data_IF_847639712808
#
_entry.id   IF_847639712808
#
_cell.length_a   1.000
_cell.length_b   1.000
_cell.length_c   1.000
_cell.angle_alpha   90.00
_cell.angle_beta   90.00
_cell.angle_gamma   90.00
#
_symmetry.space_group_name_H-M   'P 1'
#
loop_
_entity.id
_entity.type
_entity.pdbx_description
1 polymer ?
#
# COMPACT_ATOMS: atom_id res chain seq x y z
N UNK A 1 -47.67 49.15 47.62
CA UNK A 1 -46.67 50.08 47.91
C UNK A 1 -45.06 50.07 47.47
N UNK A 2 -45.31 51.35 46.26
CA UNK A 2 -43.89 51.52 45.51
C UNK A 2 -43.16 51.92 46.10
N UNK A 3 -41.90 52.49 45.85
CA UNK A 3 -41.67 52.21 44.38
C UNK A 3 -39.92 52.19 44.18
N UNK A 4 -39.55 51.62 42.93
CA UNK A 4 -38.78 52.33 41.54
C UNK A 4 -37.24 52.48 42.42
N UNK A 5 -36.29 52.62 41.25
CA UNK A 5 -36.02 52.85 40.06
C UNK A 5 -34.44 52.43 39.70
N UNK A 6 -34.01 51.78 38.29
CA UNK A 6 -33.36 52.30 37.30
C UNK A 6 -32.50 52.64 37.28
N UNK A 7 -31.73 52.26 36.21
CA UNK A 7 -30.77 52.54 35.09
C UNK A 7 -29.70 53.29 36.10
N UNK A 8 -28.34 52.57 34.51
CA UNK A 8 -27.82 53.27 33.86
C UNK A 8 -26.71 52.44 33.53
N UNK A 9 -26.01 52.16 32.24
CA UNK A 9 -24.71 52.35 31.27
C UNK A 9 -23.82 53.47 31.87
N UNK A 10 -22.62 52.92 31.65
CA UNK A 10 -21.85 53.73 31.09
C UNK A 10 -20.10 53.21 30.67
N UNK A 11 -19.83 53.27 29.36
CA UNK A 11 -18.41 53.03 28.71
C UNK A 11 -17.46 54.15 29.49
N UNK A 12 -16.47 54.13 29.45
CA UNK A 12 -15.09 54.88 29.86
C UNK A 12 -14.24 53.96 28.88
N UNK A 13 -13.34 54.66 28.49
CA UNK A 13 -12.05 54.77 27.60
C UNK A 13 -11.27 54.85 28.06
N UNK A 14 -9.73 54.02 27.78
CA UNK A 14 -8.67 54.27 27.19
C UNK A 14 -7.66 55.27 28.11
N UNK A 15 -6.24 54.83 28.55
CA UNK A 15 -5.04 55.41 28.20
C UNK A 15 -4.94 56.55 29.66
N UNK A 16 -3.62 55.79 30.36
CA UNK A 16 -2.47 56.17 30.28
C UNK A 16 -1.77 55.79 31.31
N UNK A 17 0.09 55.64 31.09
CA UNK A 17 0.99 56.04 31.52
C UNK A 17 2.29 55.60 32.95
N UNK A 18 2.49 54.77 32.80
CA UNK A 18 3.98 54.87 33.26
C UNK A 18 4.29 55.10 34.68
N UNK A 19 5.03 53.95 35.78
CA UNK A 19 6.44 54.35 36.40
C UNK A 19 7.26 52.98 36.65
N UNK A 20 8.10 52.64 36.59
CA UNK A 20 9.24 51.58 36.61
C UNK A 20 9.28 51.32 38.08
N UNK A 21 9.31 49.96 38.63
CA UNK A 21 10.48 49.88 39.80
C UNK A 21 11.27 48.14 39.28
N UNK A 22 12.32 48.47 39.46
CA UNK A 22 13.54 46.86 38.95
C UNK A 22 13.04 46.13 40.47
N UNK A 23 12.74 44.78 40.05
CA UNK A 23 13.41 43.66 40.99
C UNK A 23 13.74 42.75 39.61
N UNK A 24 14.32 42.15 39.72
CA UNK A 24 15.83 41.09 39.40
C UNK A 24 14.90 39.60 40.03
N UNK A 25 14.29 38.48 39.34
CA UNK A 25 14.36 37.64 39.71
C UNK A 25 14.20 36.40 38.41
N UNK A 26 15.38 35.68 38.35
CA UNK A 26 14.78 34.89 36.88
C UNK A 26 13.83 34.40 36.23
N UNK A 27 13.87 34.25 35.50
CA UNK A 27 12.81 33.87 34.35
C UNK A 27 13.41 32.56 33.75
N UNK A 28 12.94 31.48 33.99
CA UNK A 28 13.52 29.88 33.67
C UNK A 28 12.64 30.04 32.47
N UNK A 29 13.38 29.86 31.27
CA UNK A 29 12.02 30.10 29.70
C UNK A 29 12.36 28.74 29.32
N UNK A 30 11.17 28.15 29.84
CA UNK A 30 10.36 27.15 29.59
C UNK A 30 10.63 27.34 28.08
N UNK A 31 11.47 26.88 27.31
CA UNK A 31 11.41 27.14 25.40
C UNK A 31 9.94 25.70 25.04
N UNK A 32 8.58 26.20 24.91
CA UNK A 32 7.92 24.91 24.49
C UNK A 32 8.49 24.76 22.97
N UNK A 33 9.28 23.89 22.98
CA UNK A 33 9.30 23.16 21.50
C UNK A 33 7.86 22.57 20.71
N UNK A 34 7.03 23.37 20.08
CA UNK A 34 6.47 23.20 19.46
C UNK A 34 6.99 22.38 18.44
N UNK A 35 6.76 21.00 18.57
CA UNK A 35 6.67 19.70 18.05
C UNK A 35 5.96 20.23 16.57
N UNK A 36 6.57 20.71 15.50
CA UNK A 36 5.90 20.67 14.45
C UNK A 36 5.30 19.16 14.02
N UNK A 37 3.68 18.92 14.31
CA UNK A 37 3.07 17.77 13.55
C UNK A 37 3.36 17.53 11.92
N UNK A 38 4.63 17.38 11.76
CA UNK A 38 4.83 16.95 10.34
C UNK A 38 3.35 16.49 9.74
N UNK A 39 2.87 16.86 8.78
CA UNK A 39 1.67 16.04 8.70
C UNK A 39 1.83 14.93 7.67
N UNK A 40 1.78 13.89 8.12
CA UNK A 40 1.88 13.08 6.96
C UNK A 40 2.44 13.19 5.79
N UNK A 41 3.62 12.69 5.40
CA UNK A 41 4.03 12.65 3.72
C UNK A 41 2.74 12.19 2.92
N UNK A 42 1.87 13.27 2.45
CA UNK A 42 0.49 12.77 1.90
C UNK A 42 1.60 11.71 0.35
N UNK A 43 0.77 11.35 0.21
CA UNK A 43 1.18 10.64 -1.23
C UNK A 43 1.47 11.77 -1.79
N UNK A 44 2.06 11.29 -2.77
CA UNK A 44 1.97 12.49 -4.08
C UNK A 44 0.93 12.85 -4.50
N UNK A 45 1.13 14.63 -4.61
CA UNK A 45 -0.34 15.00 -4.69
C UNK A 45 -0.46 15.15 -6.40
N UNK A 46 -0.91 13.97 -6.36
CA UNK A 46 -1.63 13.40 -7.93
C UNK A 46 -1.62 11.38 -8.12
N UNK A 47 -2.42 11.14 -9.21
CA UNK A 47 -3.11 9.78 -9.60
C UNK A 47 -1.74 9.15 -9.41
N UNK A 48 -1.63 8.08 -8.52
CA UNK A 48 -0.66 6.86 -8.15
C UNK A 48 -0.12 5.91 -9.52
N UNK A 49 0.64 6.12 -10.07
CA UNK A 49 0.84 5.21 -11.50
C UNK A 49 1.97 3.78 -10.90
N UNK A 50 1.47 2.92 -10.60
CA UNK A 50 2.36 2.15 -9.84
C UNK A 50 2.60 1.13 -10.60
N UNK A 51 3.94 -0.21 -10.61
CA UNK A 51 3.56 -1.47 -10.87
C UNK A 51 4.32 -2.50 -9.94
N UNK A 52 3.72 -3.64 -9.48
CA UNK A 52 4.85 -5.12 -8.71
C UNK A 52 5.77 -5.47 -9.87
N UNK A 53 6.78 -5.09 -9.47
CA UNK A 53 8.33 -5.88 -10.29
C UNK A 53 8.91 -6.74 -8.78
N UNK A 54 8.50 -7.09 -8.16
CA UNK A 54 9.28 -7.75 -7.26
C UNK A 54 10.42 -9.09 -7.94
N UNK A 55 9.33 -9.40 -8.94
CA UNK A 55 10.71 -10.56 -9.93
C UNK A 55 11.80 -10.34 -10.16
N UNK A 56 12.05 -8.94 -10.22
CA UNK A 56 13.50 -7.97 -10.94
C UNK A 56 14.45 -9.00 -10.36
N UNK A 57 14.65 -8.70 -9.31
CA UNK A 57 16.13 -9.45 -8.59
C UNK A 57 16.66 -11.10 -8.95
N UNK A 58 15.16 -11.58 -9.29
CA UNK A 58 15.32 -12.95 -9.59
C UNK A 58 15.67 -13.04 -10.99
N UNK A 59 14.83 -12.32 -12.17
CA UNK A 59 14.90 -12.33 -13.69
C UNK A 59 16.05 -11.43 -13.51
N UNK A 60 17.16 -10.80 -12.82
CA UNK A 60 18.29 -10.32 -13.21
C UNK A 60 19.70 -10.77 -13.04
N UNK A 61 19.15 -11.93 -11.73
CA UNK A 61 20.08 -13.21 -11.21
C UNK A 61 20.08 -14.55 -12.46
N UNK A 62 18.96 -14.58 -13.55
CA UNK A 62 18.85 -15.51 -14.35
C UNK A 62 19.84 -14.97 -15.41
N UNK A 63 20.01 -13.81 -15.57
CA UNK A 63 20.50 -13.08 -16.70
C UNK A 63 18.99 -11.95 -17.84
N UNK A 64 18.12 -12.17 -17.42
CA UNK A 64 17.29 -11.25 -17.96
C UNK A 64 17.40 -9.89 -17.85
N UNK A 65 17.14 -9.41 -18.88
CA UNK A 65 17.21 -7.93 -19.31
C UNK A 65 16.41 -7.28 -20.14
N UNK A 66 16.36 -5.76 -19.92
CA UNK A 66 14.95 -5.43 -20.61
C UNK A 66 14.94 -3.73 -21.54
N UNK A 67 14.86 -4.11 -22.55
CA UNK A 67 14.70 -3.32 -23.94
C UNK A 67 13.63 -2.25 -23.72
N UNK A 68 14.13 -0.34 -23.99
CA UNK A 68 13.46 -0.02 -24.15
C UNK A 68 12.18 0.03 -25.65
N UNK A 69 11.42 1.24 -25.87
CA UNK A 69 10.56 0.86 -27.23
C UNK A 69 11.61 1.11 -28.41
N UNK A 70 12.86 1.81 -28.01
CA UNK A 70 13.81 1.82 -29.53
C UNK A 70 14.63 1.26 -29.73
N UNK A 71 14.34 -0.38 -28.51
CA UNK A 71 15.61 -1.58 -28.77
C UNK A 71 16.73 -1.89 -27.99
N UNK A 72 17.29 -0.34 -27.51
CA UNK A 72 17.78 -0.43 -26.48
C UNK A 72 17.77 -1.07 -25.10
N UNK A 73 18.82 -2.04 -24.30
CA UNK A 73 19.03 -2.43 -23.16
C UNK A 73 19.03 -0.82 -22.44
N UNK A 74 18.20 -1.01 -21.58
CA UNK A 74 18.48 -0.13 -20.58
C UNK A 74 17.71 -0.48 -18.81
N UNK A 75 17.97 -0.12 -17.74
CA UNK A 75 17.83 -0.50 -16.68
C UNK A 75 16.24 -0.05 -16.48
N UNK A 76 15.68 -1.24 -15.89
CA UNK A 76 14.09 -1.17 -15.99
C UNK A 76 13.59 -0.02 -14.81
N UNK A 77 14.29 0.51 -14.21
CA UNK A 77 13.06 1.65 -13.06
C UNK A 77 13.31 2.84 -14.39
N UNK A 78 14.15 2.75 -14.99
CA UNK A 78 14.61 4.14 -16.36
C UNK A 78 13.49 3.96 -17.26
N UNK A 79 13.51 2.77 -17.69
CA UNK A 79 11.88 2.67 -18.69
C UNK A 79 10.67 3.04 -17.99
N UNK A 80 10.64 2.23 -16.89
CA UNK A 80 9.29 2.51 -16.22
C UNK A 80 8.79 4.45 -15.89
N UNK A 81 10.42 4.66 -15.46
CA UNK A 81 9.84 6.44 -15.16
C UNK A 81 9.57 7.41 -16.28
N UNK A 82 10.22 6.53 -17.72
CA UNK A 82 9.41 6.63 -18.92
C UNK A 82 8.17 6.93 -19.39
N UNK A 83 7.51 6.20 -18.71
CA UNK A 83 5.86 5.90 -18.31
C UNK A 83 5.15 6.65 -17.84
N UNK A 84 6.02 6.92 -16.65
CA UNK A 84 5.50 7.99 -15.71
C UNK A 84 5.26 7.22 -14.45
N UNK A 85 5.36 5.74 -14.56
CA UNK A 85 5.48 5.10 -13.10
C UNK A 85 6.19 5.72 -11.64
N UNK A 86 5.41 5.90 -10.64
CA UNK A 86 5.96 6.93 -9.59
C UNK A 86 5.98 6.06 -8.14
N UNK A 87 5.74 4.99 -8.74
CA UNK A 87 5.31 3.69 -7.59
C UNK A 87 6.24 2.53 -7.59
N UNK A 88 6.76 1.75 -6.91
CA UNK A 88 6.77 -0.10 -7.21
C UNK A 88 6.00 -0.43 -5.90
N UNK A 89 5.41 -1.58 -5.94
CA UNK A 89 4.70 -2.56 -5.10
C UNK A 89 5.88 -3.91 -4.89
N UNK A 90 6.56 -4.16 -3.34
CA UNK A 90 7.59 -4.98 -3.66
C UNK A 90 6.72 -5.57 -2.32
N UNK A 91 6.61 -7.55 -2.64
CA UNK A 91 6.16 -8.43 -1.83
C UNK A 91 7.30 -8.84 -0.98
N UNK A 92 6.82 -9.01 -0.01
CA UNK A 92 8.03 -9.71 1.10
C UNK A 92 7.69 -11.39 1.63
N UNK A 93 8.09 -12.79 1.65
CA UNK A 93 7.66 -13.67 2.19
C UNK A 93 8.50 -13.72 3.80
N UNK A 94 7.96 -14.56 4.55
CA UNK A 94 8.45 -15.00 5.68
C UNK A 94 9.87 -15.74 5.84
N UNK A 95 9.68 -16.82 5.41
CA UNK A 95 10.87 -17.61 4.93
C UNK A 95 11.06 -18.22 3.90
N UNK A 96 11.55 -17.51 2.70
CA UNK A 96 11.81 -17.53 1.01
C UNK A 96 11.98 -19.09 1.08
N UNK A 97 11.89 -20.26 0.17
CA UNK A 97 12.36 -20.94 -0.57
C UNK A 97 13.74 -20.67 -1.40
N UNK A 98 14.27 -21.69 -1.38
CA UNK A 98 15.35 -21.37 -2.43
C UNK A 98 15.14 -22.10 -4.35
N UNK A 99 13.57 -21.69 -4.16
CA UNK A 99 13.04 -22.13 -5.60
C UNK A 99 13.25 -21.02 -6.56
N UNK A 100 13.72 -21.32 -7.80
CA UNK A 100 13.74 -20.26 -8.31
C UNK A 100 12.40 -19.21 -8.56
N UNK A 101 11.11 -20.12 -8.46
CA UNK A 101 9.81 -19.25 -8.87
C UNK A 101 8.74 -19.23 -7.54
N UNK A 102 9.72 -19.84 -6.14
CA UNK A 102 8.95 -18.76 -5.40
C UNK A 102 10.07 -19.09 -4.33
N UNK A 103 11.23 -18.52 -4.55
CA UNK A 103 12.01 -18.19 -3.31
C UNK A 103 12.42 -16.83 -3.97
N UNK A 104 13.85 -15.92 -3.22
CA UNK A 104 13.88 -14.57 -3.47
C UNK A 104 12.84 -13.77 -2.57
N UNK A 105 12.64 -12.55 -2.58
CA UNK A 105 11.55 -11.59 -1.76
C UNK A 105 11.68 -11.80 -0.16
N UNK A 106 12.73 -12.42 -0.19
CA UNK A 106 13.00 -12.10 1.71
C UNK A 106 13.47 -10.88 1.80
N UNK A 107 13.01 -10.19 3.39
CA UNK A 107 13.29 -8.57 3.41
C UNK A 107 14.81 -7.86 3.24
N UNK A 108 15.68 -8.36 3.43
CA UNK A 108 16.92 -8.24 2.78
C UNK A 108 17.00 -7.84 1.24
N UNK A 109 16.74 -8.61 0.70
CA UNK A 109 16.63 -8.82 -0.54
C UNK A 109 15.66 -7.50 -1.20
N UNK A 110 14.54 -7.33 -0.83
CA UNK A 110 13.46 -6.48 -0.95
C UNK A 110 14.21 -5.17 -0.44
N UNK A 111 14.75 -4.98 0.99
CA UNK A 111 15.43 -3.80 1.09
C UNK A 111 16.24 -2.89 0.29
N UNK A 112 17.42 -4.07 -0.90
CA UNK A 112 18.56 -4.26 -1.39
C UNK A 112 17.40 -3.50 -2.33
N UNK A 113 16.51 -4.00 -3.31
CA UNK A 113 15.92 -3.78 -4.34
C UNK A 113 15.14 -2.20 -4.04
N UNK A 114 14.30 -2.01 -2.99
CA UNK A 114 14.29 -0.84 -2.58
C UNK A 114 14.81 0.26 -2.39
N UNK A 115 16.25 0.29 -2.02
CA UNK A 115 16.69 1.55 -2.38
C UNK A 115 17.42 1.92 -3.98
N UNK A 116 17.19 0.94 -4.81
CA UNK A 116 17.26 1.20 -5.98
C UNK A 116 15.81 1.73 -7.09
N UNK A 117 14.89 1.70 -6.06
CA UNK A 117 13.65 2.15 -6.28
C UNK A 117 13.69 3.75 -6.13
N UNK A 118 14.24 3.73 -4.74
CA UNK A 118 14.19 4.68 -4.26
C UNK A 118 14.90 5.89 -4.72
N UNK A 119 15.84 5.77 -5.40
CA UNK A 119 17.23 6.32 -5.90
C UNK A 119 16.74 6.59 -7.38
N UNK A 120 15.74 5.88 -7.95
CA UNK A 120 15.05 6.67 -9.40
C UNK A 120 13.35 7.35 -9.03
N UNK A 121 13.65 7.24 -7.54
CA UNK A 121 12.73 8.62 -7.67
C UNK A 121 10.66 7.99 -7.50
N UNK A 122 11.20 6.53 -6.84
CA UNK A 122 9.53 6.47 -6.84
C UNK A 122 9.61 5.97 -5.29
N UNK A 123 8.08 5.99 -4.98
CA UNK A 123 7.50 5.30 -3.57
C UNK A 123 7.15 4.13 -3.90
N UNK A 124 7.38 3.82 -2.34
CA UNK A 124 7.48 2.12 -2.39
C UNK A 124 6.41 1.55 -1.59
N UNK A 125 5.50 0.44 -1.85
CA UNK A 125 4.40 0.11 -1.50
C UNK A 125 4.94 -1.38 -1.31
N UNK A 126 5.09 -1.89 0.52
CA UNK A 126 5.76 -3.29 1.18
C UNK A 126 4.56 -4.33 1.16
N UNK A 127 3.99 -5.09 0.47
CA UNK A 127 3.55 -6.44 0.41
C UNK A 127 3.93 -7.41 1.47
N UNK A 128 3.06 -7.75 2.22
CA UNK A 128 2.80 -9.15 3.20
C UNK A 128 2.68 -10.03 3.04
N UNK A 129 3.12 -11.16 2.22
CA UNK A 129 2.50 -12.01 2.27
C UNK A 129 2.21 -13.15 3.58
N UNK A 130 2.97 -12.89 4.28
CA UNK A 130 2.79 -13.92 5.96
C UNK A 130 3.00 -15.34 5.16
N UNK A 131 3.67 -15.71 4.48
CA UNK A 131 3.84 -17.20 4.02
C UNK A 131 4.93 -17.21 3.57
N UNK A 132 5.87 -18.20 3.20
CA UNK A 132 7.07 -18.94 2.83
C UNK A 132 7.27 -18.55 1.52
N UNK A 133 6.07 -18.48 0.94
CA UNK A 133 5.46 -18.49 -0.25
C UNK A 133 4.12 -17.20 -0.88
N UNK A 134 3.82 -17.93 -1.88
CA UNK A 134 2.57 -17.24 -2.46
C UNK A 134 1.11 -17.64 -1.48
N UNK A 135 0.63 -16.69 -1.29
CA UNK A 135 -0.90 -16.28 -0.48
C UNK A 135 -1.70 -15.61 -1.52
N UNK A 136 -2.89 -15.97 -1.71
CA UNK A 136 -3.61 -15.19 -2.72
C UNK A 136 -5.35 -15.86 -2.02
N UNK A 137 -5.99 -15.28 -2.89
CA UNK A 137 -7.99 -15.55 -2.31
C UNK A 137 -8.10 -16.35 -1.68
N UNK A 138 -7.82 -17.95 -2.36
CA UNK A 138 -7.99 -19.07 -2.15
C UNK A 138 -7.01 -19.64 -1.26
N UNK A 139 -6.00 -19.51 -1.04
CA UNK A 139 -4.65 -19.52 -0.41
C UNK A 139 -4.17 -18.83 0.97
N UNK A 140 -4.41 -19.15 2.08
CA UNK A 140 -3.75 -18.49 3.01
C UNK A 140 -3.51 -19.14 3.89
N UNK A 141 -2.22 -19.86 3.44
CA UNK A 141 -1.12 -20.55 4.66
C UNK A 141 -0.34 -19.75 5.36
N UNK A 142 -0.14 -19.94 6.63
CA UNK A 142 1.28 -19.72 7.77
C UNK A 142 1.90 -20.14 7.09
N UNK A 143 3.34 -19.34 7.46
CA UNK A 143 4.94 -19.93 7.08
C UNK A 143 4.71 -21.38 7.92
N UNK A 144 6.00 -21.96 7.41
CA UNK A 144 5.74 -23.37 7.96
C UNK A 144 6.06 -23.10 9.31
N UNK A 145 7.25 -22.27 10.22
CA UNK A 145 7.37 -21.88 11.53
C UNK A 145 6.12 -21.79 12.20
N UNK A 146 5.10 -21.26 11.57
CA UNK A 146 3.92 -20.73 12.40
C UNK A 146 2.51 -21.52 12.50
N UNK A 147 2.98 -22.75 11.60
CA UNK A 147 1.77 -23.77 11.34
C UNK A 147 1.03 -24.43 12.15
N UNK A 148 1.26 -25.01 13.70
CA UNK A 148 1.30 -25.28 14.52
C UNK A 148 0.89 -24.62 15.71
N UNK A 149 1.15 -22.94 15.64
CA UNK A 149 1.30 -21.92 16.68
C UNK A 149 -0.21 -21.53 17.24
N UNK A 150 -0.42 -21.57 18.25
CA UNK A 150 -2.08 -21.28 18.86
C UNK A 150 -1.71 -19.72 18.10
N UNK A 151 -2.93 -19.26 18.17
CA UNK A 151 -3.45 -17.75 18.16
C UNK A 151 -2.49 -17.25 18.89
N UNK A 152 -2.04 -17.07 20.20
CA UNK A 152 -1.51 -16.45 21.09
C UNK A 152 -0.17 -16.14 20.46
N UNK A 153 0.84 -17.27 20.09
CA UNK A 153 1.83 -17.50 19.60
C UNK A 153 2.06 -17.17 18.24
N UNK A 154 1.20 -17.30 17.64
CA UNK A 154 1.17 -16.62 16.01
C UNK A 154 0.88 -15.19 15.98
N UNK A 155 0.10 -14.55 17.17
CA UNK A 155 0.18 -13.15 16.65
C UNK A 155 1.20 -12.48 17.84
N UNK A 156 2.13 -13.08 18.25
CA UNK A 156 3.20 -12.70 18.83
C UNK A 156 4.14 -12.87 17.81
N UNK A 157 4.10 -13.97 16.97
CA UNK A 157 5.57 -14.19 15.81
C UNK A 157 4.89 -13.56 14.88
N UNK A 158 3.94 -12.94 14.36
CA UNK A 158 3.20 -12.02 13.89
C UNK A 158 4.06 -10.30 13.77
N UNK A 159 3.91 -10.36 15.67
CA UNK A 159 4.07 -8.49 15.64
C UNK A 159 5.46 -8.52 15.53
N UNK A 160 6.66 -10.00 15.82
CA UNK A 160 7.76 -10.05 15.99
C UNK A 160 8.48 -9.80 14.42
N UNK A 161 8.09 -10.41 13.27
CA UNK A 161 8.17 -10.24 12.19
C UNK A 161 8.18 -9.08 11.36
N UNK A 162 6.98 -8.42 11.65
CA UNK A 162 6.71 -6.89 11.08
C UNK A 162 7.44 -6.16 11.56
N UNK A 163 7.51 -6.01 13.18
CA UNK A 163 8.51 -5.30 13.73
C UNK A 163 9.69 -5.44 13.32
N UNK A 164 10.21 -6.49 12.88
CA UNK A 164 12.06 -6.83 12.29
C UNK A 164 11.96 -6.52 10.92
N UNK A 165 11.03 -6.77 10.38
CA UNK A 165 11.02 -6.67 8.61
C UNK A 165 10.88 -5.26 8.48
N UNK A 166 10.51 -4.12 9.11
CA UNK A 166 9.98 -2.90 8.96
C UNK A 166 11.57 -2.08 9.81
N UNK A 167 11.97 -2.87 10.58
CA UNK A 167 12.98 -1.98 11.26
C UNK A 167 14.32 -2.47 10.39
N UNK A 168 14.20 -3.86 9.07
CA UNK A 168 15.24 -3.86 8.03
C UNK A 168 15.16 -2.54 7.12
N UNK A 169 13.15 -2.49 7.17
CA UNK A 169 13.16 -1.37 5.88
C UNK A 169 13.61 0.38 6.69
N UNK A 170 13.78 0.52 7.94
CA UNK A 170 13.98 1.56 8.01
C UNK A 170 15.55 2.25 8.37
N UNK A 171 16.28 0.80 8.51
CA UNK A 171 17.77 0.89 8.60
C UNK A 171 18.13 0.96 6.98
N UNK A 172 17.80 0.75 6.18
CA UNK A 172 18.23 0.59 4.58
C UNK A 172 17.92 2.22 4.83
N UNK A 173 16.93 3.25 4.86
CA UNK A 173 16.51 4.18 4.39
C UNK A 173 15.43 4.24 3.43
N UNK A 174 15.05 2.55 3.58
CA UNK A 174 13.33 2.60 2.27
C UNK A 174 12.10 2.77 3.48
N UNK A 175 11.93 3.17 4.28
CA UNK A 175 10.50 3.06 4.84
C UNK A 175 9.41 3.25 3.83
N UNK A 176 8.40 2.20 3.84
CA UNK A 176 7.59 2.43 2.44
C UNK A 176 6.50 3.89 2.64
N UNK A 177 5.75 4.00 2.06
CA UNK A 177 4.65 4.65 1.73
C UNK A 177 3.78 4.31 2.07
N UNK A 178 3.20 3.08 1.86
CA UNK A 178 2.30 2.17 1.72
C UNK A 178 2.67 0.43 2.18
N UNK A 179 1.77 -0.07 3.39
CA UNK A 179 2.30 -1.09 3.71
C UNK A 179 0.78 -1.89 3.62
N UNK A 180 0.78 -3.03 2.65
CA UNK A 180 -0.15 -3.60 2.88
C UNK A 180 0.03 -4.97 3.65
N UNK A 181 -0.90 -5.45 4.38
CA UNK A 181 -0.73 -6.32 5.76
C UNK A 181 -1.30 -7.45 5.11
N UNK A 182 -1.00 -8.09 4.53
CA UNK A 182 -1.98 -9.10 3.77
C UNK A 182 -1.81 -9.39 2.09
N UNK A 183 -2.44 -10.28 1.32
CA UNK A 183 -2.08 -10.20 0.15
C UNK A 183 -3.27 -11.17 -0.13
N UNK A 184 -4.65 -10.44 -0.43
CA UNK A 184 -5.74 -10.79 -1.23
C UNK A 184 -6.35 -11.75 -0.08
N UNK A 185 -6.79 -11.37 1.26
CA UNK A 185 -6.92 -11.94 2.20
C UNK A 185 -8.41 -11.73 2.50
N UNK A 186 -9.29 -12.14 1.34
CA UNK A 186 -10.52 -12.23 1.18
C UNK A 186 -11.62 -13.68 2.42
N UNK A 187 -10.37 -14.09 2.70
CA UNK A 187 -10.82 -15.68 3.27
C UNK A 187 -10.17 -15.31 5.32
N UNK A 188 -9.42 -14.62 5.07
CA UNK A 188 -8.92 -14.17 5.93
C UNK A 188 -7.34 -14.64 5.80
N UNK A 189 -6.06 -14.90 7.03
CA UNK A 189 -5.06 -14.68 6.70
C UNK A 189 -4.56 -15.80 7.85
N UNK A 190 -3.27 -16.12 7.60
CA UNK A 190 -2.44 -17.28 8.22
C UNK A 190 -3.76 -18.34 8.88
N UNK A 191 -4.35 -19.27 8.01
CA UNK A 191 -5.57 -20.06 8.17
C UNK A 191 -4.85 -21.31 8.60
N UNK A 192 -5.56 -22.34 9.45
CA UNK A 192 -6.90 -21.55 9.63
C UNK A 192 -7.25 -20.65 10.95
N UNK A 193 -6.39 -20.33 11.55
CA UNK A 193 -6.17 -19.25 12.80
C UNK A 193 -6.90 -18.01 12.64
N UNK A 194 -6.44 -17.48 11.45
CA UNK A 194 -6.87 -15.88 11.10
C UNK A 194 -8.06 -15.87 10.12
N UNK A 195 -8.59 -16.96 9.98
CA UNK A 195 -9.74 -17.47 8.91
C UNK A 195 -10.91 -16.01 9.27
N UNK A 196 -11.61 -16.00 7.60
CA UNK A 196 -12.63 -14.38 8.24
C UNK A 196 -14.13 -14.87 8.68
N UNK A 197 -14.00 -16.78 8.71
CA UNK A 197 -15.41 -17.35 9.70
C UNK A 197 -14.59 -17.06 11.56
N UNK A 198 -13.70 -16.71 11.92
CA UNK A 198 -12.93 -16.38 13.06
C UNK A 198 -12.26 -14.97 13.53
N UNK A 199 -13.47 -14.53 13.09
CA UNK A 199 -13.10 -12.63 12.68
C UNK A 199 -12.33 -12.25 13.93
N UNK A 200 -12.43 -12.08 15.40
CA UNK A 200 -12.17 -11.77 16.45
C UNK A 200 -10.46 -12.20 16.39
N UNK A 201 -10.10 -13.56 15.90
CA UNK A 201 -8.78 -14.00 15.60
C UNK A 201 -8.20 -13.39 14.67
N UNK A 202 -8.83 -13.48 13.74
CA UNK A 202 -8.21 -12.52 12.33
C UNK A 202 -7.89 -11.33 11.96
N UNK A 203 -9.19 -10.80 13.21
CA UNK A 203 -8.82 -9.43 13.36
C UNK A 203 -7.19 -8.55 14.51
N UNK A 204 -7.34 -9.71 15.29
CA UNK A 204 -6.04 -9.64 16.36
C UNK A 204 -4.97 -10.15 15.60
N UNK A 205 -4.86 -10.48 14.76
CA UNK A 205 -3.34 -10.40 13.61
C UNK A 205 -3.25 -9.17 13.32
N UNK A 206 -4.13 -9.43 12.47
CA UNK A 206 -3.95 -8.25 11.13
C UNK A 206 -3.53 -6.54 12.33
N UNK A 207 -4.69 -6.76 13.54
CA UNK A 207 -3.70 -5.57 13.97
C UNK A 207 -2.49 -5.31 15.13
N UNK A 208 -2.26 -6.47 14.90
CA UNK A 208 -0.86 -7.01 16.06
C UNK A 208 0.22 -6.12 14.71
N UNK A 209 -0.23 -7.04 13.11
CA UNK A 209 1.04 -6.18 12.13
C UNK A 209 0.50 -4.50 11.91
N UNK A 210 -0.84 -3.85 12.30
CA UNK A 210 -1.07 -2.58 11.99
C UNK A 210 0.10 -2.37 13.61
N UNK A 211 0.33 -2.55 14.48
CA UNK A 211 0.52 -1.36 15.40
C UNK A 211 2.13 -1.63 15.01
N UNK A 212 2.45 -2.87 15.01
CA UNK A 212 4.18 -2.58 14.70
C UNK A 212 4.58 -1.82 13.43
N UNK A 213 3.95 -1.81 12.40
CA UNK A 213 4.45 -1.32 11.48
C UNK A 213 4.48 0.46 11.75
N UNK A 214 2.82 0.96 12.66
CA UNK A 214 3.02 2.35 13.30
C UNK A 214 4.18 2.51 13.89
N UNK A 215 4.45 1.64 14.50
CA UNK A 215 5.48 2.05 16.11
C UNK A 215 6.81 1.85 15.08
N UNK A 216 6.59 1.27 13.84
CA UNK A 216 8.45 1.51 13.43
C UNK A 216 8.40 2.94 12.05
N UNK A 217 6.88 3.10 11.60
CA UNK A 217 7.23 4.51 10.57
C UNK A 217 5.70 4.57 10.95
N UNK A 218 4.95 5.46 11.58
CA UNK A 218 3.91 6.07 12.08
C UNK A 218 3.35 6.77 11.02
N UNK A 219 3.84 7.02 10.17
CA UNK A 219 3.39 7.53 8.71
C UNK A 219 3.42 6.97 7.44
N UNK A 220 3.98 6.00 7.75
CA UNK A 220 3.23 4.82 6.24
C UNK A 220 1.69 4.55 6.68
N UNK A 221 0.93 4.06 5.53
CA UNK A 221 0.08 4.61 5.20
C UNK A 221 -0.81 2.30 4.99
N UNK A 222 -1.56 2.27 6.12
CA UNK A 222 -1.63 0.73 6.55
C UNK A 222 -2.70 0.11 6.03
N UNK A 223 -2.46 -0.89 4.29
CA UNK A 223 -3.73 -1.01 3.58
C UNK A 223 -4.22 -2.50 3.87
N UNK A 224 -5.40 -2.48 3.62
CA UNK A 224 -6.40 -4.08 3.54
C UNK A 224 -6.56 -4.44 2.08
N UNK A 225 -6.14 -5.78 1.56
CA UNK A 225 -6.29 -6.16 0.33
C UNK A 225 -6.81 -7.27 0.25
N UNK A 226 -7.89 -6.80 -0.70
CA UNK A 226 -8.84 -8.03 -1.26
C UNK A 226 -8.73 -8.02 -2.93
N UNK A 227 -9.20 -9.28 -2.88
CA UNK A 227 -9.19 -8.98 -4.77
C UNK A 227 -10.54 -9.12 -5.05
N UNK A 228 -11.11 -9.15 -6.08
CA UNK A 228 -12.45 -10.05 -6.68
C UNK A 228 -13.11 -8.61 -6.44
N UNK A 229 -13.26 -7.36 -6.38
CA UNK A 229 -14.53 -6.43 -6.33
C UNK A 229 -15.56 -6.44 -6.64
N UNK A 230 -15.53 -7.18 -7.80
CA UNK A 230 -16.92 -7.66 -8.37
C UNK A 230 -17.77 -8.55 -7.85
N UNK A 231 -17.04 -9.36 -6.74
CA UNK A 231 -18.01 -9.74 -5.74
C UNK A 231 -18.14 -9.13 -4.26
N UNK A 232 -18.73 -7.95 -4.73
CA UNK A 232 -19.00 -6.84 -3.44
C UNK A 232 -19.43 -7.72 -1.94
N UNK A 233 -20.36 -8.52 -2.11
CA UNK A 233 -21.09 -9.38 -0.73
C UNK A 233 -19.64 -9.94 -0.05
N UNK A 234 -18.36 -10.69 -0.62
CA UNK A 234 -17.30 -11.07 0.08
C UNK A 234 -16.92 -9.71 0.37
N UNK A 235 -16.52 -8.63 -0.56
CA UNK A 235 -16.12 -7.51 0.32
C UNK A 235 -16.61 -7.02 1.87
N UNK A 236 -18.02 -6.90 1.84
CA UNK A 236 -18.86 -6.68 2.42
C UNK A 236 -18.92 -7.67 4.12
N UNK A 237 -19.00 -8.53 4.17
CA UNK A 237 -18.73 -9.65 4.71
C UNK A 237 -17.63 -9.45 5.33
N UNK A 238 -16.41 -9.53 4.82
CA UNK A 238 -14.84 -9.14 5.07
C UNK A 238 -14.80 -7.58 6.35
N UNK A 239 -15.04 -6.71 5.48
CA UNK A 239 -14.76 -5.23 5.82
C UNK A 239 -16.01 -5.29 7.32
N UNK A 240 -17.25 -5.65 7.32
CA UNK A 240 -18.18 -5.86 8.19
C UNK A 240 -17.56 -6.35 9.64
N UNK A 241 -17.35 -7.91 9.51
CA UNK A 241 -16.69 -8.62 10.26
C UNK A 241 -15.40 -8.25 11.05
N UNK A 242 -14.25 -7.25 10.19
CA UNK A 242 -13.42 -6.77 10.63
C UNK A 242 -13.08 -5.25 11.21
N UNK A 243 -14.36 -4.55 10.99
CA UNK A 243 -14.75 -3.62 11.41
C UNK A 243 -15.05 -3.63 12.87
N UNK A 244 -16.29 -4.63 12.90
CA UNK A 244 -17.05 -4.60 14.17
C UNK A 244 -16.27 -5.56 15.49
N UNK A 245 -14.76 -5.87 15.03
CA UNK A 245 -13.79 -6.68 16.09
C UNK A 245 -13.06 -5.69 15.97
N UNK A 246 -13.15 -4.39 16.00
CA UNK A 246 -12.03 -3.16 15.98
C UNK A 246 -10.89 -3.03 15.11
N UNK A 247 -10.94 -3.36 13.91
CA UNK A 247 -10.14 -3.57 12.64
C UNK A 247 -9.38 -2.48 12.45
N UNK A 248 -7.93 -2.34 12.64
CA UNK A 248 -7.66 -0.74 11.98
C UNK A 248 -6.32 -1.12 10.80
N UNK A 249 -6.89 -0.07 9.79
CA UNK A 249 -6.58 -0.08 8.49
C UNK A 249 -6.67 1.37 8.48
N UNK A 250 -5.70 2.34 7.26
CA UNK A 250 -5.43 3.62 6.73
C UNK A 250 -6.19 3.61 5.23
N UNK A 251 -6.35 2.43 4.51
CA UNK A 251 -6.50 2.55 3.07
C UNK A 251 -7.31 1.42 2.71
N UNK A 252 -8.14 0.71 1.94
CA UNK A 252 -8.44 -0.39 1.26
C UNK A 252 -8.02 -0.68 -0.01
N UNK A 253 -7.19 -1.55 -0.05
CA UNK A 253 -6.56 -1.61 -1.73
C UNK A 253 -7.39 -2.99 -2.77
N UNK A 254 -7.14 -2.93 -4.05
CA UNK A 254 -7.82 -4.06 -4.70
C UNK A 254 -7.06 -4.52 -5.79
N UNK A 255 -7.19 -5.95 -6.02
CA UNK A 255 -6.91 -7.35 -6.99
C UNK A 255 -8.04 -7.20 -7.81
N UNK A 256 -8.15 -6.78 -9.34
CA UNK A 256 -9.03 -7.14 -9.89
C UNK A 256 -8.01 -7.27 -11.80
N UNK A 257 -8.51 -8.43 -12.42
CA UNK A 257 -8.25 -8.23 -13.87
C UNK A 257 -8.93 -8.32 -14.89
N UNK A 258 -9.79 -7.32 -14.91
CA UNK A 258 -10.95 -7.50 -15.74
C UNK A 258 -11.34 -6.90 -16.76
N UNK A 259 -11.86 -6.72 -18.30
CA UNK A 259 -11.86 -6.14 -19.78
C UNK A 259 -12.29 -4.37 -18.97
N UNK A 260 -12.19 -3.75 -20.74
CA UNK A 260 -12.55 -2.49 -20.13
C UNK A 260 -13.96 -2.08 -19.39
N UNK A 261 -14.95 -2.91 -20.34
CA UNK A 261 -16.52 -2.88 -20.45
C UNK A 261 -16.86 -2.99 -18.71
N UNK A 262 -15.78 -4.18 -17.97
CA UNK A 262 -16.41 -4.15 -16.78
C UNK A 262 -15.55 -3.01 -15.32
N UNK A 263 -14.64 -2.60 -15.50
CA UNK A 263 -13.77 -1.76 -15.16
C UNK A 263 -14.83 -0.46 -14.33
N UNK A 264 -15.68 0.19 -15.11
CA UNK A 264 -16.57 0.85 -14.15
C UNK A 264 -17.38 0.50 -13.25
N UNK A 265 -17.69 -0.98 -13.10
CA UNK A 265 -18.59 -1.68 -12.27
C UNK A 265 -17.73 -2.27 -10.73
N UNK A 266 -16.65 -2.34 -11.87
CA UNK A 266 -15.88 -3.04 -10.58
C UNK A 266 -15.16 -1.76 -9.37
N UNK A 267 -15.14 -0.54 -9.80
CA UNK A 267 -14.50 0.37 -9.23
C UNK A 267 -15.80 1.04 -8.40
N UNK A 268 -16.90 1.07 -9.17
CA UNK A 268 -18.17 1.49 -8.13
C UNK A 268 -18.08 0.49 -6.84
N UNK A 269 -17.89 -0.24 -6.83
CA UNK A 269 -17.59 -1.44 -6.14
C UNK A 269 -16.82 -0.88 -4.78
N UNK A 270 -15.28 -0.73 -5.13
CA UNK A 270 -14.43 -0.48 -4.51
C UNK A 270 -14.93 1.12 -3.80
N UNK A 271 -15.26 1.84 -4.54
CA UNK A 271 -15.64 3.00 -3.80
C UNK A 271 -17.05 3.44 -2.82
N UNK A 272 -17.64 2.22 -2.91
CA UNK A 272 -18.92 1.90 -1.98
C UNK A 272 -18.22 1.20 -1.05
N UNK A 273 -17.06 0.27 -1.05
CA UNK A 273 -16.45 0.23 0.57
C UNK A 273 -15.64 1.08 0.96
N UNK A 274 -14.85 2.03 0.28
CA UNK A 274 -14.49 3.45 0.64
C UNK A 274 -15.03 4.14 1.37
N UNK A 275 -16.35 4.26 1.10
CA UNK A 275 -17.52 5.44 1.23
C UNK A 275 -17.74 5.01 2.64
N UNK A 276 -17.91 3.50 2.64
CA UNK A 276 -18.91 2.66 3.61
C UNK A 276 -18.33 2.69 4.96
N UNK A 277 -16.73 2.95 4.86
CA UNK A 277 -15.29 2.77 6.06
C UNK A 277 -14.82 4.11 6.04
N UNK A 278 -15.46 5.09 5.17
CA UNK A 278 -14.90 6.72 5.18
C UNK A 278 -13.11 6.45 5.39
N UNK A 279 -12.39 5.36 4.13
CA UNK A 279 -11.06 5.21 3.95
C UNK A 279 -10.84 5.43 2.62
N UNK A 280 -9.49 5.80 2.22
CA UNK A 280 -9.33 5.88 0.47
C UNK A 280 -9.34 4.63 0.20
N UNK A 281 -9.33 4.89 -1.43
CA UNK A 281 -9.08 3.29 -2.04
C UNK A 281 -8.00 3.78 -3.31
N UNK A 282 -7.33 2.55 -3.29
CA UNK A 282 -6.44 2.25 -4.79
C UNK A 282 -6.77 0.87 -5.19
N UNK A 283 -6.32 0.87 -6.50
CA UNK A 283 -6.43 -0.37 -7.19
C UNK A 283 -4.47 -1.15 -7.54
N UNK A 284 -4.20 -1.92 -6.07
CA UNK A 284 -3.16 -2.45 -5.87
C UNK A 284 -2.65 -3.60 -6.91
N UNK A 285 -3.40 -4.05 -7.81
CA UNK A 285 -3.07 -5.32 -8.49
C UNK A 285 -3.98 -5.41 -9.58
N UNK A 286 -3.69 -4.98 -11.08
CA UNK A 286 -3.87 -5.18 -12.00
C UNK A 286 -2.85 -6.26 -13.55
N UNK A 287 -3.77 -6.86 -13.97
CA UNK A 287 -2.82 -7.19 -15.06
C UNK A 287 -3.85 -7.71 -16.44
N UNK A 288 -2.86 -8.07 -17.56
CA UNK A 288 -3.97 -8.43 -18.78
C UNK A 288 -3.30 -9.29 -19.50
N UNK A 289 -3.36 -10.17 -20.67
CA UNK A 289 -2.91 -10.54 -21.39
C UNK A 289 -1.72 -9.92 -22.21
N UNK A 290 -0.57 -10.54 -22.82
CA UNK A 290 0.23 -10.03 -23.13
C UNK A 290 0.26 -9.96 -25.30
N UNK A 291 -0.20 -11.60 -25.08
CA UNK A 291 -1.00 -11.35 -26.29
C UNK A 291 -2.08 -11.01 -26.98
N UNK A 292 -2.67 -10.22 -25.62
CA UNK A 292 -3.98 -9.26 -26.53
C UNK A 292 -3.42 -7.70 -25.63
N UNK A 293 -2.43 -7.05 -26.22
CA UNK A 293 -1.58 -6.44 -25.13
C UNK A 293 -2.73 -4.51 -25.77
N UNK A 294 -3.30 -4.75 -27.32
CA UNK A 294 -4.16 -3.68 -26.97
C UNK A 294 -5.26 -3.65 -26.41
N UNK A 295 -6.31 -5.13 -25.42
CA UNK A 295 -7.30 -5.32 -25.00
C UNK A 295 -7.36 -4.85 -23.57
N UNK A 296 -5.73 -5.21 -23.08
CA UNK A 296 -5.09 -4.83 -21.53
C UNK A 296 -4.72 -3.49 -21.56
N UNK A 297 -4.22 -2.76 -22.79
CA UNK A 297 -4.06 -1.26 -22.61
C UNK A 297 -5.56 -0.65 -22.29
N UNK A 298 -6.13 -0.96 -23.36
CA UNK A 298 -7.56 -0.38 -23.35
C UNK A 298 -8.52 -0.77 -21.64
N UNK A 299 -8.21 -1.82 -21.51
CA UNK A 299 -8.65 -1.79 -19.46
C UNK A 299 -7.51 -1.29 -18.90
N UNK A 300 -6.41 -0.77 -19.13
CA UNK A 300 -5.82 -0.02 -17.84
C UNK A 300 -6.34 1.28 -17.84
N UNK A 301 -6.13 1.58 -19.22
CA UNK A 301 -6.84 3.23 -19.73
C UNK A 301 -8.54 2.95 -18.50
N UNK A 302 -9.60 2.20 -19.18
CA UNK A 302 -10.27 2.50 -18.35
C UNK A 302 -10.95 1.99 -17.00
N UNK A 303 -9.91 1.54 -16.15
CA UNK A 303 -9.87 1.49 -15.08
C UNK A 303 -9.23 2.76 -14.49
N UNK A 304 -7.95 2.89 -15.08
CA UNK A 304 -7.42 4.62 -14.58
C UNK A 304 -8.61 5.73 -14.43
N UNK A 305 -9.00 5.84 -15.62
CA UNK A 305 -10.14 6.53 -15.91
C UNK A 305 -11.40 6.12 -14.60
N UNK A 306 -11.82 5.39 -14.43
CA UNK A 306 -13.22 5.04 -13.57
C UNK A 306 -12.57 5.45 -11.68
N UNK A 307 -11.18 4.91 -11.92
CA UNK A 307 -10.34 5.18 -10.25
C UNK A 307 -10.58 6.97 -10.50
N UNK A 308 -10.22 7.39 -11.17
CA UNK A 308 -9.72 9.36 -11.17
C UNK A 308 -11.37 9.56 -10.87
N UNK A 309 -12.06 9.00 -11.95
CA UNK A 309 -13.42 9.90 -11.79
C UNK A 309 -14.14 9.09 -10.50
N UNK A 310 -13.40 8.46 -9.69
CA UNK A 310 -14.09 7.90 -8.31
C UNK A 310 -13.47 8.18 -6.70
N UNK A 311 -12.20 8.74 -7.10
CA UNK A 311 -11.51 9.13 -5.96
C UNK A 311 -10.67 8.30 -5.55
N UNK A 312 -10.42 7.21 -6.60
CA UNK A 312 -9.07 6.57 -5.91
C UNK A 312 -8.11 6.70 -6.69
N UNK A 313 -7.16 6.73 -5.62
CA UNK A 313 -5.58 7.11 -5.52
C UNK A 313 -4.27 6.77 -6.04
N UNK A 314 -4.72 5.75 -7.00
CA UNK A 314 -4.08 5.33 -8.10
C UNK A 314 -4.13 3.71 -8.61
N UNK A 315 -3.02 2.95 -9.40
CA UNK A 315 -2.94 1.78 -10.25
C UNK A 315 -1.88 1.31 -10.31
N UNK A 316 -1.63 -0.15 -9.69
CA UNK A 316 -0.55 -0.60 -10.02
C UNK A 316 -0.64 -1.98 -10.77
N UNK A 317 0.16 -2.25 -11.89
CA UNK A 317 0.06 -3.40 -12.53
C UNK A 317 0.94 -4.55 -12.40
N UNK A 318 0.52 -5.66 -12.22
CA UNK A 318 1.14 -6.75 -11.29
C UNK A 318 1.87 -7.39 -12.55
N UNK A 319 4.05 -7.40 -12.46
CA UNK A 319 4.62 -8.05 -12.97
C UNK A 319 4.73 -7.60 -14.30
N UNK A 320 4.81 -6.15 -14.82
CA UNK A 320 4.65 -5.90 -16.54
C UNK A 320 5.91 -6.34 -17.23
N UNK A 321 7.15 -6.24 -16.31
CA UNK A 321 7.95 -6.61 -16.62
C UNK A 321 8.49 -8.28 -17.28
N UNK A 322 7.66 -8.68 -16.76
CA UNK A 322 7.45 -10.41 -16.76
C UNK A 322 7.58 -10.54 -18.18
N UNK A 323 8.73 -11.63 -19.10
CA UNK A 323 8.23 -12.27 -19.86
C UNK A 323 8.18 -13.56 -19.85
N UNK A 324 7.48 -14.32 -20.42
CA UNK A 324 6.88 -15.43 -20.37
C UNK A 324 8.44 -16.83 -20.30
N UNK A 325 9.33 -16.89 -20.71
CA UNK A 325 10.38 -17.56 -20.69
C UNK A 325 11.05 -17.81 -18.58
N UNK A 326 10.21 -16.85 -18.37
CA UNK A 326 10.89 -16.62 -16.84
C UNK A 326 9.80 -17.87 -15.75
N UNK A 327 8.85 -17.80 -15.77
CA UNK A 327 7.78 -18.52 -15.13
C UNK A 327 6.60 -18.90 -15.85
N UNK A 328 6.51 -18.79 -17.26
CA UNK A 328 5.52 -19.23 -18.20
C UNK A 328 4.50 -17.59 -17.88
N UNK A 329 4.14 -16.90 -17.14
CA UNK A 329 3.18 -16.05 -16.87
C UNK A 329 3.12 -15.17 -17.94
N UNK A 330 2.02 -15.15 -18.77
CA UNK A 330 1.55 -14.04 -20.02
C UNK A 330 0.65 -13.45 -19.63
N UNK A 331 0.76 -12.32 -18.00
CA UNK A 331 0.17 -11.18 -18.46
C UNK A 331 1.28 -10.12 -18.03
N UNK A 332 2.37 -10.26 -18.59
CA UNK A 332 3.44 -8.86 -18.38
C UNK A 332 2.97 -7.86 -19.44
N UNK A 333 4.06 -6.92 -19.53
CA UNK A 333 3.56 -6.02 -21.05
C UNK A 333 4.73 -5.81 -21.91
N UNK A 334 5.63 -7.09 -21.25
CA UNK A 334 6.56 -6.68 -22.42
C UNK A 334 7.06 -8.12 -23.07
N UNK A 335 7.48 -7.59 -24.54
CA UNK A 335 7.04 -8.84 -25.53
C UNK A 335 8.50 -9.78 -25.46
N UNK A 336 8.34 -10.95 -25.34
CA UNK A 336 9.59 -11.71 -25.17
C UNK A 336 10.59 -11.83 -25.65
N UNK A 337 9.84 -11.93 -27.03
CA UNK A 337 10.68 -11.95 -28.82
C UNK A 337 11.94 -10.71 -28.80
N UNK A 338 11.57 -9.80 -28.43
CA UNK A 338 11.95 -8.62 -28.81
C UNK A 338 12.84 -7.88 -27.18
N UNK A 339 12.01 -8.24 -26.10
CA UNK A 339 12.21 -8.34 -24.96
C UNK A 339 12.04 -6.21 -24.29
N UNK A 340 11.18 -6.22 -25.35
CA UNK A 340 10.42 -4.31 -25.58
C UNK A 340 9.16 -4.10 -24.49
N UNK A 341 8.53 -3.54 -24.42
CA UNK A 341 7.55 -2.99 -23.73
C UNK A 341 6.79 -3.18 -24.55
N UNK A 342 5.18 -3.75 -24.99
CA UNK A 342 4.44 -3.37 -25.52
C UNK A 342 4.14 -2.37 -25.60
N UNK A 343 2.39 -2.17 -26.44
CA UNK A 343 1.70 -1.35 -26.57
C UNK A 343 0.26 -0.79 -24.98
N UNK A 344 0.41 -1.96 -23.70
CA UNK A 344 -0.08 -1.76 -22.70
C UNK A 344 0.79 -0.56 -21.74
N UNK A 345 1.82 -0.84 -22.06
CA UNK A 345 3.04 0.41 -21.36
C UNK A 345 2.13 1.88 -21.59
N UNK A 346 1.72 1.87 -23.09
CA UNK A 346 0.72 3.03 -23.28
C UNK A 346 -0.24 3.73 -22.39
N UNK A 347 -0.70 2.58 -22.20
CA UNK A 347 -2.05 2.71 -20.83
C UNK A 347 -1.58 3.70 -19.76
N UNK A 348 -0.34 3.64 -19.40
CA UNK A 348 -0.27 4.77 -18.23
C UNK A 348 -0.13 6.05 -18.75
N UNK A 349 0.30 6.40 -19.98
CA UNK A 349 -0.03 8.25 -20.08
C UNK A 349 -0.61 8.20 -20.99
N UNK A 350 -1.78 7.40 -21.25
CA UNK A 350 -2.95 7.91 -21.88
C UNK A 350 -4.22 8.43 -21.19
N UNK A 351 -4.01 7.94 -19.87
CA UNK A 351 -5.29 8.46 -18.77
C UNK A 351 -4.80 8.95 -17.72
#
# INVERSE_FOLDING_TARGET
MHPTEASRSERISRRTLLKATTATTGAIATAAVFAELETPANAAAGFVKGVDISWVPQMEARGFSWKNASGQTQDLLTILKGYGITAVRLRTFVNPSSSPTDGHCGINEVAAFAKRVKAAGMSIMLDYMFGDTWNSVGVQNPPAAWRNMSYSQMRTAMSTYVNQTMTVMKNNDVLPTWVQIGNEINSGICRPVGSVSNPAQMTGLLNAAYTQVKAVSPNSTVCIHLAQPQKYDVMTTFFSRYAANGGKWDMSVFSSYGSADVAPGIVANMKKISDAYGKPFLHSEFGGRVDRASSTRAALVAYTTALKANGGQGIFYWEPECMSPFTGYNMGAWDSSTQRPTVIMDGFTQA
#
